data_IF_077911704040
#
_entry.id   IF_077911704040
#
_cell.length_a   1.000
_cell.length_b   1.000
_cell.length_c   1.000
_cell.angle_alpha   90.00
_cell.angle_beta   90.00
_cell.angle_gamma   90.00
#
_symmetry.space_group_name_H-M   'P 1'
#
loop_
_entity.id
_entity.type
_entity.pdbx_description
1 polymer ?
#
# COMPACT_ATOMS: atom_id res chain seq x y z
N UNK A 1 15.52 8.37 27.92
CA UNK A 1 14.94 8.60 26.61
C UNK A 1 14.49 6.93 26.57
N UNK A 2 13.40 7.22 26.66
CA UNK A 2 12.59 5.78 26.37
C UNK A 2 12.20 5.60 24.99
N UNK A 3 12.71 4.08 24.71
CA UNK A 3 12.61 3.84 23.18
C UNK A 3 11.45 3.98 23.00
N UNK A 4 10.55 4.04 22.26
CA UNK A 4 9.07 3.76 21.78
C UNK A 4 9.08 2.92 21.05
N UNK A 5 9.11 1.67 21.74
CA UNK A 5 9.07 0.19 21.45
C UNK A 5 7.81 -0.27 20.63
N UNK A 6 7.95 -0.50 19.35
CA UNK A 6 6.23 -0.93 18.42
C UNK A 6 6.52 -1.98 18.76
N UNK A 7 5.31 -2.28 18.52
CA UNK A 7 4.48 -3.98 18.89
C UNK A 7 5.45 -4.39 17.66
N UNK A 8 6.21 -5.23 17.91
CA UNK A 8 7.02 -6.75 17.31
C UNK A 8 6.28 -7.46 16.07
N UNK A 9 6.69 -7.24 14.62
CA UNK A 9 6.24 -7.61 13.74
C UNK A 9 6.85 -9.15 13.28
N UNK A 10 6.08 -10.21 12.86
CA UNK A 10 6.41 -11.52 12.29
C UNK A 10 6.15 -11.71 11.61
N UNK A 11 6.45 -12.22 10.39
CA UNK A 11 6.57 -13.43 9.19
C UNK A 11 5.48 -14.20 9.79
N UNK A 12 4.12 -14.81 9.38
CA UNK A 12 3.69 -16.16 9.19
C UNK A 12 1.97 -15.84 7.88
N UNK A 13 1.68 -16.83 8.54
CA UNK A 13 0.28 -17.28 7.52
C UNK A 13 -0.94 -16.89 8.29
N UNK A 14 -2.42 -16.55 7.32
CA UNK A 14 -3.26 -16.76 7.85
C UNK A 14 -4.30 -16.71 6.44
N UNK A 15 -5.29 -17.81 6.86
CA UNK A 15 -6.07 -18.05 5.59
C UNK A 15 -5.63 -18.27 4.16
N UNK A 16 -3.95 -19.25 4.31
CA UNK A 16 -3.06 -19.54 3.29
C UNK A 16 -2.33 -18.63 2.25
N UNK A 17 -2.15 -17.40 3.05
CA UNK A 17 -1.95 -15.78 2.66
C UNK A 17 -0.49 -15.37 3.63
N UNK A 18 0.59 -15.32 3.23
CA UNK A 18 1.41 -15.15 4.11
C UNK A 18 2.17 -13.59 4.38
N UNK A 19 1.43 -13.23 5.24
CA UNK A 19 1.75 -11.95 5.83
C UNK A 19 2.04 -11.55 7.13
N UNK A 20 2.64 -10.22 7.16
CA UNK A 20 3.11 -9.55 8.59
C UNK A 20 2.12 -9.52 9.87
N UNK A 21 1.91 -10.46 10.63
CA UNK A 21 1.17 -10.24 11.97
C UNK A 21 2.58 -9.53 13.08
N UNK A 22 1.16 -9.28 14.38
CA UNK A 22 1.76 -8.95 15.40
C UNK A 22 0.30 -9.92 16.51
N UNK A 23 1.16 -9.93 17.76
CA UNK A 23 0.56 -10.34 18.87
C UNK A 23 -0.38 -9.64 19.26
N UNK A 24 -1.61 -9.89 19.48
CA UNK A 24 -2.40 -9.09 19.69
C UNK A 24 -2.46 -8.41 21.75
N UNK A 25 -1.69 -9.19 22.09
CA UNK A 25 -1.34 -9.00 23.78
C UNK A 25 -0.43 -8.10 24.02
N UNK A 26 0.40 -8.08 22.84
CA UNK A 26 1.75 -7.11 22.89
C UNK A 26 1.02 -5.82 22.22
N UNK A 27 -0.23 -5.79 21.32
CA UNK A 27 -0.65 -4.84 21.23
C UNK A 27 -1.48 -4.00 21.86
N UNK A 28 -2.17 -5.07 23.04
CA UNK A 28 -3.10 -4.48 23.84
C UNK A 28 -2.32 -3.91 25.28
N UNK A 29 -1.09 -4.32 25.65
CA UNK A 29 -0.24 -3.79 26.35
C UNK A 29 0.12 -2.02 25.49
N UNK A 30 1.01 -2.27 24.56
CA UNK A 30 1.15 -1.02 23.81
C UNK A 30 0.33 -0.19 23.98
N UNK A 31 -1.03 -0.44 23.63
CA UNK A 31 -2.21 0.52 23.57
C UNK A 31 -2.64 1.39 24.97
N UNK A 32 -1.95 0.57 26.23
CA UNK A 32 -2.67 0.29 27.53
C UNK A 32 -3.92 0.83 28.08
N UNK A 33 -4.40 -0.41 27.31
CA UNK A 33 -6.02 -0.51 27.10
C UNK A 33 -6.24 -1.07 28.70
N UNK A 34 -7.38 -0.59 29.34
CA UNK A 34 -7.36 -0.68 30.64
C UNK A 34 -8.65 -2.11 31.07
N UNK A 35 -9.33 -2.57 29.91
CA UNK A 35 -9.75 -3.81 30.16
C UNK A 35 -9.09 -5.32 30.13
N UNK A 36 -9.42 -5.82 30.73
CA UNK A 36 -8.30 -7.29 30.43
C UNK A 36 -8.71 -7.88 29.17
N UNK A 37 -7.35 -8.34 29.11
CA UNK A 37 -7.20 -8.84 27.58
C UNK A 37 -8.13 -9.60 26.92
N UNK A 38 -8.87 -10.88 27.26
CA UNK A 38 -9.61 -11.70 27.41
C UNK A 38 -10.97 -11.12 26.80
N UNK A 39 -11.68 -10.21 27.33
CA UNK A 39 -13.13 -8.91 27.29
C UNK A 39 -12.92 -8.55 25.83
N UNK A 40 -11.55 -7.76 25.93
CA UNK A 40 -11.43 -6.85 25.02
C UNK A 40 -10.77 -7.47 23.74
N UNK A 41 -10.22 -8.42 23.63
CA UNK A 41 -10.38 -9.01 22.41
C UNK A 41 -11.40 -9.39 21.54
N UNK A 42 -12.36 -10.26 22.30
CA UNK A 42 -13.72 -10.75 22.12
C UNK A 42 -14.78 -9.67 21.89
N UNK A 43 -14.65 -8.58 22.22
CA UNK A 43 -15.04 -7.83 22.23
C UNK A 43 -15.37 -6.80 21.11
N UNK A 44 -14.43 -6.74 20.66
CA UNK A 44 -13.42 -5.76 19.43
C UNK A 44 -13.85 -6.70 17.88
N UNK A 45 -13.62 -8.38 18.41
CA UNK A 45 -13.57 -8.66 16.96
C UNK A 45 -15.22 -8.53 16.95
N UNK A 46 -16.56 -8.78 17.99
CA UNK A 46 -17.88 -8.91 17.67
C UNK A 46 -17.81 -7.34 17.22
N UNK A 47 -17.23 -6.62 17.89
CA UNK A 47 -18.16 -5.36 17.55
C UNK A 47 -17.85 -4.44 16.11
N UNK A 48 -16.27 -5.32 15.63
CA UNK A 48 -15.48 -4.91 14.27
C UNK A 48 -16.05 -5.52 13.69
N UNK A 49 -16.17 -7.05 13.55
CA UNK A 49 -16.65 -8.29 12.32
C UNK A 49 -15.35 -8.65 12.24
N UNK A 50 -14.12 -8.40 12.72
CA UNK A 50 -13.24 -9.22 12.35
C UNK A 50 -13.34 -10.99 12.22
N UNK A 51 -12.75 -11.37 10.97
CA UNK A 51 -13.10 -13.00 10.78
C UNK A 51 -11.60 -14.11 11.29
N UNK A 52 -12.12 -14.82 11.92
CA UNK A 52 -11.00 -16.21 12.17
C UNK A 52 -10.79 -16.14 10.67
N UNK A 53 -9.57 -16.76 10.65
CA UNK A 53 -8.69 -16.71 9.19
C UNK A 53 -8.80 -15.84 8.42
N UNK A 54 -9.30 -14.82 8.34
CA UNK A 54 -8.88 -13.65 7.85
C UNK A 54 -7.94 -12.23 8.46
N UNK A 55 -8.86 -11.97 9.08
CA UNK A 55 -8.19 -11.15 10.14
C UNK A 55 -6.96 -11.59 11.62
N UNK A 56 -6.97 -13.10 11.65
CA UNK A 56 -6.63 -13.09 13.00
C UNK A 56 -7.02 -14.65 13.24
N UNK A 57 -5.66 -15.28 13.79
CA UNK A 57 -5.61 -16.84 13.65
C UNK A 57 -5.18 -17.05 15.98
N UNK A 58 -6.58 -17.49 16.40
CA UNK A 58 -6.21 -18.35 18.24
C UNK A 58 -5.14 -18.79 18.04
N UNK A 59 -3.83 -18.66 18.80
CA UNK A 59 -2.94 -19.89 18.94
C UNK A 59 -2.78 -19.81 20.65
N UNK A 60 -2.55 -21.32 21.14
CA UNK A 60 -2.66 -21.64 22.38
C UNK A 60 -0.95 -21.17 22.69
N UNK A 61 -1.18 -20.54 24.02
CA UNK A 61 -0.08 -20.27 24.67
C UNK A 61 0.95 -21.09 25.03
N UNK A 62 2.08 -20.74 25.59
CA UNK A 62 2.57 -22.28 26.01
C UNK A 62 2.55 -22.27 27.80
N UNK A 63 1.82 -23.75 28.43
CA UNK A 63 1.36 -23.89 29.34
C UNK A 63 2.54 -24.20 30.23
N UNK A 64 2.25 -23.23 31.29
CA UNK A 64 2.87 -23.73 32.34
C UNK A 64 2.21 -24.40 33.56
N UNK A 65 1.51 -25.25 33.79
CA UNK A 65 1.31 -26.57 34.06
C UNK A 65 -0.38 -26.44 34.50
N UNK A 66 -1.14 -25.56 33.60
CA UNK A 66 -2.70 -25.48 33.78
C UNK A 66 -2.99 -25.08 32.16
N UNK A 67 -4.38 -24.78 32.07
CA UNK A 67 -4.93 -24.76 30.64
C UNK A 67 -4.34 -23.57 30.17
N UNK A 68 -3.81 -23.84 28.94
CA UNK A 68 -2.99 -22.41 28.42
C UNK A 68 -4.01 -22.06 27.95
N UNK A 69 -3.09 -20.14 28.25
CA UNK A 69 -4.00 -19.55 27.70
C UNK A 69 -4.11 -19.08 26.08
N UNK A 70 -5.27 -18.70 25.56
CA UNK A 70 -5.14 -17.98 24.42
C UNK A 70 -4.70 -16.82 23.78
N UNK A 71 -3.89 -16.89 22.97
CA UNK A 71 -3.58 -15.91 22.61
C UNK A 71 -3.83 -15.43 21.28
N UNK A 72 -3.77 -14.28 20.27
CA UNK A 72 -4.44 -14.38 19.08
C UNK A 72 -2.94 -13.42 18.32
N UNK A 73 -2.61 -14.48 17.01
CA UNK A 73 -1.70 -13.46 16.17
C UNK A 73 -3.35 -12.30 15.32
N UNK A 74 -2.77 -11.55 14.92
CA UNK A 74 -3.82 -10.49 14.28
C UNK A 74 -3.22 -9.96 12.90
N UNK A 75 -3.78 -9.74 12.20
CA UNK A 75 -2.99 -9.03 10.53
C UNK A 75 -2.41 -7.65 11.41
N UNK A 76 -1.75 -6.92 10.45
CA UNK A 76 -1.35 -5.92 10.72
C UNK A 76 -2.46 -4.63 9.87
N UNK A 77 -3.63 -5.00 9.33
CA UNK A 77 -4.47 -3.92 9.42
C UNK A 77 -5.61 -3.76 10.30
N UNK A 78 -5.55 -5.24 11.19
CA UNK A 78 -6.67 -5.71 12.02
C UNK A 78 -6.20 -4.79 13.19
N UNK A 79 -4.56 -4.94 13.13
CA UNK A 79 -3.65 -4.10 14.21
C UNK A 79 -3.54 -2.54 14.20
N UNK A 80 -3.58 -2.21 13.05
CA UNK A 80 -3.82 -0.30 12.68
C UNK A 80 -5.49 -0.11 13.05
N UNK A 81 -6.38 -0.98 12.96
CA UNK A 81 -7.97 -0.53 12.94
C UNK A 81 -8.07 -0.28 14.59
N UNK A 82 -7.49 -1.42 15.57
CA UNK A 82 -7.69 -1.56 16.84
C UNK A 82 -6.80 -0.45 17.09
N UNK A 83 -5.61 0.01 16.86
CA UNK A 83 -5.47 0.81 17.24
C UNK A 83 -5.64 2.20 17.26
N UNK A 84 -6.90 2.40 16.23
CA UNK A 84 -7.11 3.62 16.03
C UNK A 84 -8.57 4.11 16.94
N UNK A 85 -9.09 2.52 16.84
CA UNK A 85 -10.86 2.39 17.90
C UNK A 85 -10.29 2.71 19.21
N UNK A 86 -8.68 2.85 20.05
CA UNK A 86 -9.11 2.76 20.97
C UNK A 86 -9.23 4.42 21.65
N UNK A 87 -8.86 4.81 20.53
CA UNK A 87 -9.13 6.34 21.05
C UNK A 87 -8.14 7.00 22.07
N UNK A 88 -7.05 6.50 22.32
CA UNK A 88 -6.27 7.21 23.69
C UNK A 88 -4.70 7.61 23.08
N UNK A 89 -3.94 8.18 23.80
CA UNK A 89 -2.72 8.99 23.25
C UNK A 89 -2.02 8.10 21.90
N UNK A 90 -1.38 6.09 22.54
CA UNK A 90 -0.79 5.39 21.70
C UNK A 90 -1.33 5.32 20.07
N UNK A 91 -3.12 5.09 20.20
CA UNK A 91 -3.79 5.15 19.00
C UNK A 91 -3.68 6.48 18.15
N UNK A 92 -3.83 7.33 18.89
CA UNK A 92 -3.61 8.77 18.01
C UNK A 92 -1.47 8.60 17.63
N UNK A 93 -0.71 8.14 18.30
CA UNK A 93 0.29 7.64 17.51
C UNK A 93 0.74 7.29 16.52
N UNK A 94 0.06 5.87 16.58
CA UNK A 94 -0.23 4.76 15.22
C UNK A 94 -0.42 5.66 14.02
N UNK A 95 -1.98 6.05 14.40
CA UNK A 95 -2.39 6.92 13.59
C UNK A 95 -1.95 8.27 12.88
N UNK A 96 -0.66 8.51 13.50
CA UNK A 96 0.06 9.85 12.93
C UNK A 96 1.23 9.23 11.75
N UNK A 97 1.67 8.24 13.03
CA UNK A 97 2.72 7.61 11.84
C UNK A 97 2.43 6.76 10.58
N UNK A 98 0.93 6.72 10.17
CA UNK A 98 0.52 6.01 9.22
C UNK A 98 0.03 6.76 8.42
N UNK A 99 0.24 8.28 9.13
CA UNK A 99 -0.20 9.56 7.83
C UNK A 99 0.43 9.69 7.41
N UNK A 100 2.07 10.00 8.27
CA UNK A 100 3.32 10.31 8.03
C UNK A 100 4.21 9.52 6.78
N UNK A 101 3.90 8.53 6.76
CA UNK A 101 3.96 6.99 6.05
C UNK A 101 3.63 6.91 4.70
N UNK A 102 2.28 7.12 5.00
CA UNK A 102 1.92 7.62 3.21
C UNK A 102 2.01 9.24 3.09
N UNK A 103 2.19 10.09 3.23
CA UNK A 103 2.58 11.58 3.09
C UNK A 103 3.77 11.21 2.41
N UNK A 104 5.06 10.39 3.01
CA UNK A 104 6.69 10.28 2.67
C UNK A 104 6.31 9.14 1.55
N UNK A 105 5.23 8.11 1.40
CA UNK A 105 5.10 6.90 0.01
C UNK A 105 4.52 8.30 -0.70
N UNK A 106 3.38 9.10 -0.84
CA UNK A 106 2.98 9.87 -2.05
C UNK A 106 3.87 11.15 -1.99
N UNK A 107 5.22 11.77 -1.28
CA UNK A 107 5.89 12.17 -1.38
C UNK A 107 6.73 11.43 -2.34
N UNK A 108 7.15 10.44 -2.13
CA UNK A 108 8.49 9.69 -2.75
C UNK A 108 7.44 8.84 -4.09
N UNK A 109 6.15 8.58 -4.51
CA UNK A 109 5.55 8.51 -5.85
C UNK A 109 4.87 9.56 -6.40
N UNK A 110 4.56 10.50 -5.70
CA UNK A 110 4.66 11.95 -6.51
C UNK A 110 5.63 13.20 -6.37
N UNK A 111 7.47 12.76 -6.20
CA UNK A 111 7.83 13.54 -6.86
C UNK A 111 8.36 14.26 -8.27
N UNK A 112 7.53 14.43 -8.98
CA UNK A 112 8.25 15.39 -9.57
C UNK A 112 6.94 16.85 -9.75
N UNK A 113 7.10 17.93 -8.31
CA UNK A 113 6.63 18.93 -8.18
C UNK A 113 6.92 19.85 -9.33
N UNK A 114 6.30 19.27 -10.49
CA UNK A 114 6.94 20.23 -11.81
C UNK A 114 6.07 21.56 -11.39
N UNK A 115 6.77 22.70 -11.74
CA UNK A 115 5.79 23.96 -12.25
C UNK A 115 5.49 23.72 -13.04
N UNK A 116 3.80 24.33 -13.40
CA UNK A 116 3.25 24.82 -14.40
C UNK A 116 3.84 24.69 -16.16
N UNK A 117 4.84 25.30 -15.86
CA UNK A 117 5.96 25.85 -17.29
C UNK A 117 6.51 24.42 -17.33
N UNK A 118 6.93 23.53 -16.74
CA UNK A 118 7.95 22.78 -16.52
C UNK A 118 6.65 21.31 -16.99
N UNK A 119 5.52 20.95 -16.46
CA UNK A 119 4.65 20.11 -17.00
C UNK A 119 3.96 20.45 -18.23
N UNK A 120 3.99 21.27 -18.58
CA UNK A 120 3.74 21.92 -19.99
C UNK A 120 4.57 21.47 -20.89
N UNK A 121 5.91 21.46 -20.65
CA UNK A 121 7.26 21.30 -21.36
C UNK A 121 7.40 19.56 -21.53
N UNK A 122 7.29 19.01 -20.58
CA UNK A 122 7.26 17.31 -20.59
C UNK A 122 5.87 16.39 -21.56
N UNK A 123 4.85 17.91 -21.39
CA UNK A 123 3.42 16.92 -21.75
C UNK A 123 4.13 17.45 -23.43
N UNK A 124 4.20 18.00 -23.75
CA UNK A 124 4.78 18.47 -25.53
C UNK A 124 5.79 17.69 -25.40
N UNK A 125 6.73 17.32 -25.02
CA UNK A 125 8.15 16.55 -25.00
C UNK A 125 7.69 14.79 -25.14
N UNK A 126 6.36 14.36 -24.29
CA UNK A 126 5.78 13.39 -24.69
C UNK A 126 5.02 13.07 -26.24
N UNK A 127 4.30 13.55 -26.62
CA UNK A 127 3.72 14.16 -27.60
C UNK A 127 4.59 13.80 -28.85
N UNK A 128 5.58 14.26 -29.06
CA UNK A 128 6.61 14.47 -30.14
C UNK A 128 7.57 13.34 -29.65
N UNK A 129 7.46 12.95 -28.67
CA UNK A 129 8.22 10.97 -28.48
C UNK A 129 7.84 10.22 -28.94
N UNK A 130 5.95 10.03 -28.81
CA UNK A 130 4.93 9.21 -29.61
C UNK A 130 5.16 9.28 -31.09
N UNK A 131 5.14 10.49 -31.56
CA UNK A 131 5.10 10.97 -33.12
C UNK A 131 5.86 9.81 -33.51
N UNK A 132 7.30 10.20 -32.94
CA UNK A 132 8.83 9.72 -32.97
C UNK A 132 8.77 8.13 -33.06
N UNK A 133 8.35 7.63 -32.12
CA UNK A 133 8.02 6.32 -31.89
C UNK A 133 7.30 5.87 -33.05
N UNK A 134 5.94 6.12 -33.50
CA UNK A 134 5.47 5.57 -34.59
C UNK A 134 5.94 5.93 -36.01
N UNK A 135 6.98 6.96 -36.44
CA UNK A 135 7.78 6.87 -37.19
C UNK A 135 9.28 6.56 -37.57
N UNK A 136 9.47 5.36 -36.29
CA UNK A 136 10.37 4.90 -36.47
C UNK A 136 10.59 3.35 -36.17
N UNK A 137 11.29 3.06 -37.53
CA UNK A 137 11.17 1.32 -38.08
C UNK A 137 12.01 0.43 -37.72
N UNK A 138 12.92 1.29 -37.08
CA UNK A 138 14.39 0.43 -36.59
C UNK A 138 14.13 0.24 -35.20
N UNK A 139 14.08 -1.12 -34.71
CA UNK A 139 14.11 -1.97 -33.27
C UNK A 139 14.96 -1.21 -32.49
N UNK A 140 16.05 -0.80 -32.42
CA UNK A 140 17.28 -0.11 -31.51
C UNK A 140 16.83 1.48 -31.34
N UNK A 141 16.50 2.31 -32.68
CA UNK A 141 15.72 3.57 -32.45
C UNK A 141 14.50 3.21 -31.55
N UNK A 142 13.23 2.69 -31.69
CA UNK A 142 12.58 2.62 -31.29
C UNK A 142 12.50 2.33 -29.52
N UNK A 143 13.19 1.44 -29.27
CA UNK A 143 13.77 1.37 -27.61
C UNK A 143 14.32 2.40 -26.95
N UNK A 144 15.22 3.32 -27.69
CA UNK A 144 15.86 4.61 -27.56
C UNK A 144 14.75 5.59 -26.93
N UNK A 145 13.84 5.65 -28.27
CA UNK A 145 12.56 7.01 -28.09
C UNK A 145 11.79 6.22 -26.98
N UNK A 146 11.72 4.86 -26.57
CA UNK A 146 10.35 4.55 -25.88
C UNK A 146 11.23 4.80 -24.43
N UNK A 147 12.33 4.21 -24.26
CA UNK A 147 12.63 4.96 -22.62
C UNK A 147 12.48 6.27 -22.13
N UNK A 148 12.84 6.85 -23.17
CA UNK A 148 12.81 8.69 -23.50
C UNK A 148 11.24 8.78 -23.03
N UNK A 149 10.36 8.43 -24.01
CA UNK A 149 8.95 8.42 -23.42
C UNK A 149 8.74 8.15 -22.07
N UNK A 150 9.08 6.69 -20.99
CA UNK A 150 9.12 6.13 -19.98
C UNK A 150 9.15 6.93 -19.34
N UNK A 151 10.50 7.49 -19.48
CA UNK A 151 11.10 8.65 -18.33
C UNK A 151 9.97 9.77 -17.99
N UNK A 152 9.44 10.78 -19.14
CA UNK A 152 8.49 11.72 -19.24
C UNK A 152 7.24 11.18 -18.64
N UNK A 153 6.90 9.92 -19.03
CA UNK A 153 5.26 9.53 -18.52
C UNK A 153 5.34 9.28 -17.07
N UNK A 154 7.05 8.87 -16.36
CA UNK A 154 7.17 8.57 -14.72
C UNK A 154 6.98 9.65 -14.54
N UNK A 155 7.76 10.78 -14.65
CA UNK A 155 7.57 12.18 -14.29
C UNK A 155 6.66 13.12 -14.18
N UNK A 156 5.32 12.77 -14.70
CA UNK A 156 3.69 13.38 -14.78
C UNK A 156 3.09 12.34 -14.51
N UNK A 157 3.22 11.30 -13.66
CA UNK A 157 2.48 10.29 -12.95
C UNK A 157 1.41 9.54 -14.44
N UNK A 158 2.02 9.13 -15.45
CA UNK A 158 1.44 8.87 -16.76
C UNK A 158 1.99 7.30 -16.79
N UNK A 159 0.70 6.60 -17.30
CA UNK A 159 0.75 4.75 -17.48
C UNK A 159 1.97 5.00 -19.06
N UNK A 160 2.89 3.92 -18.85
CA UNK A 160 3.67 3.87 -19.72
C UNK A 160 3.12 3.17 -21.00
N UNK A 161 2.77 3.04 -22.40
CA UNK A 161 2.54 2.27 -23.28
C UNK A 161 3.41 1.24 -24.04
N UNK A 162 3.11 0.03 -23.54
CA UNK A 162 4.42 -1.14 -24.49
C UNK A 162 4.80 -0.72 -25.84
N UNK A 163 5.65 -0.91 -25.73
CA UNK A 163 6.30 -0.76 -26.78
C UNK A 163 5.80 -1.28 -28.32
N UNK A 164 5.36 -2.44 -28.04
CA UNK A 164 4.38 -3.02 -29.42
C UNK A 164 3.09 -2.47 -29.35
N UNK A 165 2.67 -1.91 -28.37
CA UNK A 165 1.46 -0.79 -28.68
C UNK A 165 1.10 0.20 -29.25
N UNK A 166 2.64 0.95 -29.47
CA UNK A 166 2.39 2.53 -30.09
C UNK A 166 2.34 1.96 -31.38
N UNK A 167 1.77 2.58 -32.18
CA UNK A 167 1.45 2.25 -33.69
C UNK A 167 0.83 1.44 -34.32
N UNK A 168 -0.02 0.16 -33.70
CA UNK A 168 -0.08 -1.17 -33.99
C UNK A 168 -1.64 -0.76 -34.09
N UNK A 169 -2.31 0.17 -33.63
CA UNK A 169 -3.72 0.22 -33.87
C UNK A 169 -4.32 1.73 -33.56
N UNK A 170 -4.45 2.28 -34.18
CA UNK A 170 -4.88 4.08 -34.06
C UNK A 170 -6.06 4.06 -33.13
N UNK A 171 -6.19 5.32 -32.85
CA UNK A 171 -7.46 5.19 -31.62
C UNK A 171 -8.61 5.74 -32.11
N UNK A 172 -9.42 5.01 -31.89
CA UNK A 172 -11.32 5.08 -32.09
C UNK A 172 -11.54 6.07 -31.08
N UNK A 173 -12.61 7.35 -31.58
CA UNK A 173 -12.99 7.94 -30.93
C UNK A 173 -12.08 9.04 -29.91
N UNK A 174 -11.50 9.62 -30.52
CA UNK A 174 -10.30 10.61 -29.66
C UNK A 174 -10.00 10.66 -28.42
N UNK A 175 -9.70 9.11 -27.98
CA UNK A 175 -9.10 9.18 -26.40
C UNK A 175 -7.23 8.74 -27.29
N UNK A 176 -6.57 9.57 -26.41
CA UNK A 176 -4.90 9.03 -26.59
C UNK A 176 -4.50 7.61 -26.61
N UNK A 177 -5.46 7.17 -25.71
CA UNK A 177 -4.09 5.44 -25.44
C UNK A 177 -5.73 4.21 -26.06
N UNK A 178 -5.34 3.28 -25.80
CA UNK A 178 -6.72 2.16 -26.09
C UNK A 178 -7.39 2.15 -24.62
N UNK A 179 -8.79 1.55 -24.56
CA UNK A 179 -9.86 1.50 -23.28
C UNK A 179 -9.34 0.71 -22.23
N UNK A 180 -8.27 -0.46 -22.75
CA UNK A 180 -8.02 -1.69 -21.81
C UNK A 180 -6.67 -1.08 -20.88
N UNK A 181 -6.17 0.14 -21.17
CA UNK A 181 -5.60 1.16 -20.38
C UNK A 181 -5.86 2.31 -19.22
N UNK A 182 -7.71 2.30 -19.13
CA UNK A 182 -7.90 2.99 -18.62
C UNK A 182 -8.69 2.41 -17.02
N UNK A 183 -8.08 2.96 -15.72
CA UNK A 183 -9.27 1.96 -15.06
C UNK A 183 -10.65 1.43 -15.16
N UNK A 184 -10.89 0.61 -15.39
CA UNK A 184 -12.59 0.22 -15.18
C UNK A 184 -12.79 0.77 -14.06
N UNK A 185 -14.06 1.67 -14.09
CA UNK A 185 -14.93 2.09 -13.22
C UNK A 185 -16.04 1.00 -12.05
#
# INVERSE_FOLDING_TARGET
MEQNQLVTVISGEIGGVEQSLCDARELHGFLKVGRDFSNWIKGRVEQYGFVEGEDFSPVLAKSTGGRPGQEYLITLDMAKELAMVENNDQGRMVRRYFIAMERRAREVHGNTKLKHSERIAIQKQVVNLLKALEAATAHASRRVIHAALAQNCVQLGLPVPALHDVGSDGPQNGELFPRSLYPVK
#
